data_IF_298662263340
#
_entry.id   IF_298662263340
#
_cell.length_a   1.000
_cell.length_b   1.000
_cell.length_c   1.000
_cell.angle_alpha   90.00
_cell.angle_beta   90.00
_cell.angle_gamma   90.00
#
_symmetry.space_group_name_H-M   'P 1'
#
loop_
_entity.id
_entity.type
_entity.pdbx_description
1 polymer ?
#
# COMPACT_ATOMS: atom_id res chain seq x y z
N UNK A 1 -23.08 -4.54 54.75
CA UNK A 1 -22.00 -3.77 54.76
C UNK A 1 -21.89 -4.92 52.53
N UNK A 2 -21.71 -3.69 52.23
CA UNK A 2 -21.33 -3.55 50.65
C UNK A 2 -19.83 -3.17 50.67
N UNK A 3 -18.90 -3.82 50.54
CA UNK A 3 -17.39 -3.86 50.15
C UNK A 3 -17.54 -3.95 48.46
N UNK A 4 -16.40 -3.37 47.90
CA UNK A 4 -16.29 -2.89 46.11
C UNK A 4 -15.97 -3.95 45.68
N UNK A 5 -16.04 -4.45 44.61
CA UNK A 5 -15.40 -5.11 43.89
C UNK A 5 -14.23 -4.52 43.32
N UNK A 6 -12.71 -4.60 43.10
CA UNK A 6 -12.12 -4.40 41.45
C UNK A 6 -12.68 -5.18 40.40
N UNK A 7 -12.41 -4.27 39.61
CA UNK A 7 -13.20 -4.58 38.20
C UNK A 7 -11.59 -4.68 37.40
N UNK A 8 -10.87 -5.50 37.12
CA UNK A 8 -9.73 -5.99 36.47
C UNK A 8 -10.13 -5.62 34.94
N UNK A 9 -10.08 -4.27 34.87
CA UNK A 9 -9.86 -4.18 33.20
C UNK A 9 -8.90 -4.54 32.80
N UNK A 10 -8.83 -5.04 31.98
CA UNK A 10 -8.36 -5.89 31.28
C UNK A 10 -7.81 -4.56 30.32
N UNK A 11 -7.28 -3.85 29.80
CA UNK A 11 -7.11 -3.16 28.86
C UNK A 11 -6.71 -3.75 27.55
N UNK A 12 -7.67 -4.41 27.11
CA UNK A 12 -6.89 -4.68 25.41
C UNK A 12 -7.01 -3.72 24.74
N UNK A 13 -4.60 -3.71 24.76
CA UNK A 13 -4.31 -3.01 23.80
C UNK A 13 -5.13 -3.48 22.48
N UNK A 14 -5.18 -1.88 21.89
CA UNK A 14 -6.36 -1.90 20.82
C UNK A 14 -4.92 -3.03 19.63
N UNK A 15 -5.34 -3.56 18.79
CA UNK A 15 -4.51 -4.61 17.98
C UNK A 15 -4.02 -3.58 16.75
N UNK A 16 -2.61 -3.32 16.87
CA UNK A 16 -2.03 -3.06 15.94
C UNK A 16 -2.10 -3.99 15.08
N UNK A 17 -3.12 -2.86 14.07
CA UNK A 17 -3.66 -3.61 12.82
C UNK A 17 -2.48 -3.66 11.96
N UNK A 18 -1.44 -4.82 12.28
CA UNK A 18 -0.37 -4.80 11.35
C UNK A 18 -0.95 -4.71 9.69
N UNK A 19 -0.09 -3.06 9.19
CA UNK A 19 -1.36 -2.78 7.53
C UNK A 19 -0.72 -3.79 7.12
N UNK A 20 -1.60 -4.56 6.39
CA UNK A 20 -1.18 -5.94 5.93
C UNK A 20 -0.93 -5.41 4.24
N UNK A 21 0.49 -4.91 3.77
CA UNK A 21 0.58 -4.68 2.97
C UNK A 21 0.57 -5.49 2.25
N UNK A 22 0.87 -6.83 1.62
CA UNK A 22 0.22 -7.89 1.04
C UNK A 22 -1.06 -8.10 0.27
N UNK A 23 -1.84 -6.72 0.82
CA UNK A 23 -2.99 -7.10 0.30
C UNK A 23 -3.21 -6.05 -0.83
N UNK A 24 -1.86 -5.05 -1.03
CA UNK A 24 -2.08 -4.36 -2.75
C UNK A 24 -1.75 -5.15 -3.49
N UNK A 25 -2.73 -5.50 -4.53
CA UNK A 25 -2.69 -6.03 -5.64
C UNK A 25 -1.49 -6.07 -6.58
N UNK A 26 -0.34 -4.93 -6.42
CA UNK A 26 1.05 -4.38 -7.15
C UNK A 26 2.34 -5.03 -6.17
N UNK A 27 1.96 -5.39 -5.22
CA UNK A 27 2.87 -5.77 -4.15
C UNK A 27 3.30 -7.51 -4.30
N UNK A 28 4.55 -7.86 -3.67
CA UNK A 28 4.66 -9.07 -3.57
C UNK A 28 6.03 -9.69 -2.54
N UNK A 29 5.86 -11.49 -2.15
CA UNK A 29 7.00 -11.67 -1.70
C UNK A 29 8.81 -10.94 -2.74
N UNK A 30 9.60 -10.25 -1.67
CA UNK A 30 10.99 -10.44 -2.39
C UNK A 30 11.14 -11.68 -2.68
N UNK A 31 12.30 -11.89 -3.64
CA UNK A 31 13.22 -12.94 -4.20
C UNK A 31 14.29 -13.56 -3.31
N UNK A 32 14.20 -12.59 -2.05
CA UNK A 32 15.43 -12.79 -1.48
C UNK A 32 14.59 -13.49 0.18
N UNK A 33 13.29 -13.77 0.58
CA UNK A 33 12.19 -13.95 1.69
C UNK A 33 13.01 -13.04 2.68
N UNK A 34 13.37 -11.84 2.13
CA UNK A 34 13.53 -10.76 3.56
C UNK A 34 12.43 -9.89 3.30
N UNK A 35 11.01 -10.43 3.05
CA UNK A 35 10.13 -9.38 3.56
C UNK A 35 9.69 -9.37 2.00
N UNK A 36 8.59 -7.88 2.16
CA UNK A 36 7.54 -7.58 0.86
C UNK A 36 8.55 -6.76 -0.19
N UNK A 37 8.06 -7.33 -1.39
CA UNK A 37 7.84 -6.22 -2.78
C UNK A 37 7.45 -5.42 -2.77
N UNK A 38 7.49 -3.99 -2.54
CA UNK A 38 6.36 -2.61 -2.68
C UNK A 38 5.73 -2.25 -4.30
N UNK A 39 7.24 -2.94 -4.80
CA UNK A 39 6.21 -2.93 -6.65
C UNK A 39 6.61 -4.37 -7.47
N UNK A 40 5.66 -4.72 -7.29
CA UNK A 40 5.48 -6.32 -8.17
C UNK A 40 4.32 -6.09 -8.92
N UNK A 41 4.13 -5.29 -9.69
CA UNK A 41 2.76 -5.29 -11.15
C UNK A 41 3.19 -6.24 -11.70
N UNK A 42 1.87 -7.08 -11.82
CA UNK A 42 1.65 -8.04 -13.18
C UNK A 42 1.62 -7.69 -14.37
N UNK A 43 2.34 -8.20 -15.05
CA UNK A 43 3.06 -8.12 -16.76
C UNK A 43 0.97 -7.79 -17.55
N UNK A 44 0.88 -6.93 -17.68
CA UNK A 44 0.30 -6.69 -18.45
C UNK A 44 0.28 -6.38 -20.46
N UNK A 45 -0.89 -7.49 -20.71
CA UNK A 45 -0.97 -7.67 -21.97
C UNK A 45 -1.57 -6.57 -22.65
N UNK A 46 -1.23 -5.27 -23.25
CA UNK A 46 -1.46 -3.97 -23.45
C UNK A 46 -0.48 -2.99 -23.81
N UNK A 47 -1.08 -2.35 -24.34
CA UNK A 47 -0.50 -0.64 -25.14
C UNK A 47 0.11 -0.17 -24.02
N UNK A 48 0.28 1.20 -24.18
CA UNK A 48 0.38 2.13 -23.04
C UNK A 48 -0.54 2.46 -22.46
N UNK A 49 -1.97 2.90 -23.05
CA UNK A 49 -3.40 2.84 -22.58
C UNK A 49 -3.51 2.34 -21.23
N UNK A 50 -3.27 0.64 -21.81
CA UNK A 50 -3.82 0.14 -21.06
C UNK A 50 -2.38 0.28 -19.89
N UNK A 51 -1.80 -0.17 -19.67
CA UNK A 51 -0.39 -0.13 -18.62
C UNK A 51 -0.87 1.42 -18.10
N UNK A 52 -1.22 2.34 -18.00
CA UNK A 52 -1.57 3.54 -17.55
C UNK A 52 -3.17 3.39 -16.77
N UNK A 53 -3.81 2.44 -17.42
CA UNK A 53 -5.26 2.41 -16.74
C UNK A 53 -4.63 1.56 -15.44
N UNK A 54 -4.17 0.17 -15.84
CA UNK A 54 -3.67 -0.71 -14.50
C UNK A 54 -2.87 0.43 -13.44
N UNK A 55 -1.95 1.00 -13.92
CA UNK A 55 -1.00 2.00 -13.48
C UNK A 55 -1.96 2.87 -12.52
N UNK A 56 -3.10 3.79 -12.73
CA UNK A 56 -3.68 4.16 -11.86
C UNK A 56 -4.57 3.32 -11.02
N UNK A 57 -5.47 2.25 -11.37
CA UNK A 57 -5.94 1.35 -10.45
C UNK A 57 -4.86 1.22 -9.23
N UNK A 58 -3.82 0.91 -9.38
CA UNK A 58 -2.41 0.90 -8.06
C UNK A 58 -2.05 1.79 -7.49
N UNK A 59 -2.71 3.08 -7.83
CA UNK A 59 -2.57 4.42 -7.49
C UNK A 59 -3.51 4.90 -6.39
N UNK A 60 -5.19 4.29 -6.94
CA UNK A 60 -5.85 4.42 -5.50
C UNK A 60 -5.67 3.62 -4.83
N UNK A 61 -5.44 2.33 -5.19
CA UNK A 61 -5.28 1.53 -3.94
C UNK A 61 -4.01 1.39 -3.40
N UNK A 62 -3.19 2.46 -3.53
CA UNK A 62 -2.05 2.53 -2.40
C UNK A 62 -2.56 4.06 -1.49
N UNK A 63 -3.52 4.68 -2.51
CA UNK A 63 -4.14 5.81 -1.23
C UNK A 63 -5.13 5.46 -0.74
N UNK A 64 -6.17 4.64 -0.91
CA UNK A 64 -6.62 4.53 0.09
C UNK A 64 -6.21 3.28 1.15
N UNK A 65 -5.07 2.88 0.72
CA UNK A 65 -4.66 1.66 1.60
C UNK A 65 -4.11 3.30 3.32
N UNK A 66 -3.56 3.96 1.95
CA UNK A 66 -2.34 4.97 2.82
C UNK A 66 -3.39 5.97 3.76
N UNK A 67 -4.89 6.38 3.41
CA UNK A 67 -5.94 6.41 3.96
C UNK A 67 -6.32 6.02 5.37
N UNK A 68 -6.72 4.55 5.18
CA UNK A 68 -6.86 3.35 5.84
C UNK A 68 -6.01 3.33 7.60
N UNK A 69 -4.73 3.48 7.19
CA UNK A 69 -3.71 2.97 7.78
C UNK A 69 -3.25 3.91 8.27
N UNK A 70 -3.17 4.95 7.88
CA UNK A 70 -2.57 6.70 8.11
C UNK A 70 -0.39 6.36 7.91
N UNK A 71 -0.29 5.36 7.31
CA UNK A 71 1.28 5.61 7.08
C UNK A 71 1.05 6.03 5.41
N UNK A 72 1.72 6.64 5.59
CA UNK A 72 2.14 7.72 4.55
C UNK A 72 3.80 7.64 3.76
N UNK A 73 4.47 6.93 5.38
CA UNK A 73 5.42 6.74 4.79
C UNK A 73 5.90 5.08 3.57
N UNK A 74 4.79 4.47 3.51
CA UNK A 74 4.40 4.11 2.35
C UNK A 74 4.39 4.50 1.04
N UNK A 75 3.71 5.15 0.97
CA UNK A 75 4.27 5.91 -0.42
C UNK A 75 5.70 6.29 -1.03
N UNK A 76 5.89 6.37 0.12
CA UNK A 76 7.83 6.64 0.02
C UNK A 76 8.32 5.00 -0.49
N UNK A 77 7.96 4.39 0.39
CA UNK A 77 8.57 3.28 0.19
C UNK A 77 8.19 2.74 -1.10
N UNK A 78 7.15 2.90 -1.53
CA UNK A 78 6.72 1.99 -2.93
C UNK A 78 7.38 3.10 -4.13
N UNK A 79 7.68 4.16 -3.88
CA UNK A 79 8.31 4.79 -4.65
C UNK A 79 9.71 4.47 -5.18
N UNK A 80 10.43 4.55 -3.66
CA UNK A 80 11.86 4.02 -4.40
C UNK A 80 11.93 2.58 -4.88
N UNK A 81 10.91 1.68 -4.21
CA UNK A 81 11.25 0.38 -5.07
C UNK A 81 10.45 0.35 -6.71
N UNK A 82 10.04 1.96 -7.10
CA UNK A 82 9.64 1.85 -8.39
C UNK A 82 11.02 2.40 -9.21
N UNK A 83 12.01 3.02 -8.08
CA UNK A 83 13.37 3.60 -8.75
C UNK A 83 14.33 3.07 -8.77
N UNK A 84 14.48 1.76 -8.21
CA UNK A 84 15.00 0.47 -7.72
C UNK A 84 14.94 0.12 -8.84
N UNK A 85 14.04 -0.30 -9.29
CA UNK A 85 13.48 -1.52 -10.30
C UNK A 85 14.56 -0.80 -11.95
N UNK A 86 14.41 0.47 -12.02
CA UNK A 86 15.07 0.71 -13.03
C UNK A 86 14.72 1.05 -14.14
N UNK A 87 12.93 0.06 -14.59
CA UNK A 87 12.23 0.19 -15.85
C UNK A 87 11.07 0.98 -15.28
N UNK A 88 10.35 1.11 -16.12
CA UNK A 88 9.22 2.19 -16.33
C UNK A 88 8.21 2.08 -17.43
N UNK A 89 7.03 1.88 -17.51
CA UNK A 89 5.96 1.98 -18.58
C UNK A 89 4.98 2.94 -18.01
N UNK A 90 4.06 2.39 -18.73
CA UNK A 90 2.51 3.30 -18.11
C UNK A 90 2.04 2.71 -17.26
N UNK A 91 2.83 1.81 -16.90
CA UNK A 91 2.21 1.53 -15.05
C UNK A 91 2.70 2.59 -14.12
N UNK A 92 3.91 2.70 -14.19
CA UNK A 92 4.28 3.77 -13.42
C UNK A 92 3.83 5.16 -13.59
N UNK A 93 3.93 5.49 -15.16
CA UNK A 93 2.85 6.49 -15.09
C UNK A 93 1.19 6.81 -14.84
N UNK A 94 0.57 6.02 -15.08
CA UNK A 94 -0.32 5.78 -14.25
C UNK A 94 -0.76 5.75 -12.96
N UNK A 95 0.45 5.05 -12.57
CA UNK A 95 0.11 5.77 -10.75
C UNK A 95 0.34 6.83 -10.14
N UNK A 96 1.57 7.86 -10.20
CA UNK A 96 1.70 8.92 -10.19
C UNK A 96 0.87 9.81 -10.71
N UNK A 97 0.34 9.53 -11.29
CA UNK A 97 -1.04 10.18 -11.96
C UNK A 97 -2.51 10.29 -10.94
N UNK A 98 -2.48 8.86 -10.67
CA UNK A 98 -3.74 8.65 -9.86
C UNK A 98 -3.09 9.66 -8.36
N UNK A 99 -2.05 8.98 -7.88
CA UNK A 99 -1.67 9.89 -6.67
C UNK A 99 -2.02 11.25 -6.63
N UNK A 100 -1.29 11.78 -7.80
CA UNK A 100 -1.37 13.35 -8.12
C UNK A 100 -2.80 13.54 -7.91
N UNK A 101 -3.64 13.34 -8.44
CA UNK A 101 -5.01 14.06 -8.68
C UNK A 101 -5.62 13.71 -6.94
N UNK A 102 -5.21 12.30 -6.66
CA UNK A 102 -5.97 12.01 -4.94
C UNK A 102 -5.28 12.91 -4.01
N UNK A 103 -4.23 13.76 -4.40
CA UNK A 103 -3.63 14.98 -3.76
C UNK A 103 -4.35 16.31 -3.54
N UNK A 104 -5.08 16.16 -5.14
CA UNK A 104 -5.94 17.81 -5.10
C UNK A 104 -7.42 17.88 -5.53
N UNK A 105 -8.15 16.43 -4.98
CA UNK A 105 -9.40 16.40 -4.83
C UNK A 105 -9.44 17.01 -3.55
#
# INVERSE_FOLDING_TARGET
MATHSPITETATVAGEVEPNVGQLSFTGPRADDSGVNLWAPAPVSGGWADECRTGRSYGYEAVEYIRETNDAAMLGGIVQAIIHRGTYSGIEAGFFAAVSMSLTA
#
